data_IF_497293396673
#
_entry.id   IF_497293396673
#
_cell.length_a   1.000
_cell.length_b   1.000
_cell.length_c   1.000
_cell.angle_alpha   90.00
_cell.angle_beta   90.00
_cell.angle_gamma   90.00
#
_symmetry.space_group_name_H-M   'P 1'
#
loop_
_entity.id
_entity.type
_entity.pdbx_description
1 polymer ?
#
# COMPACT_ATOMS: atom_id res chain seq x y z
N UNK A 1 1.26 -3.77 15.43
CA UNK A 1 2.40 -3.77 14.38
C UNK A 1 2.51 -4.68 13.09
N UNK A 2 2.48 -5.97 13.45
CA UNK A 2 2.60 -7.11 12.56
C UNK A 2 1.22 -6.88 11.35
N UNK A 3 0.36 -6.61 11.75
CA UNK A 3 -1.13 -6.08 10.95
C UNK A 3 -0.83 -5.20 9.90
N UNK A 4 0.04 -4.01 10.48
CA UNK A 4 0.20 -2.64 9.48
C UNK A 4 1.60 -2.90 8.23
N UNK A 5 2.29 -3.74 9.73
CA UNK A 5 3.84 -4.29 8.25
C UNK A 5 3.25 -5.29 6.79
N UNK A 6 1.90 -6.05 7.28
CA UNK A 6 1.20 -7.10 5.94
C UNK A 6 0.73 -5.97 5.09
N UNK A 7 -0.53 -4.84 5.64
CA UNK A 7 -1.06 -3.76 5.33
C UNK A 7 0.05 -3.25 4.21
N UNK A 8 1.19 -2.68 4.73
CA UNK A 8 2.10 -2.01 3.75
C UNK A 8 2.79 -2.99 2.43
N UNK A 9 3.31 -4.25 2.94
CA UNK A 9 3.60 -4.97 2.04
C UNK A 9 2.86 -5.48 0.71
N UNK A 10 1.21 -6.10 1.47
CA UNK A 10 0.22 -6.13 0.70
C UNK A 10 0.17 -4.80 -0.50
N UNK A 11 0.09 -3.85 -0.18
CA UNK A 11 0.01 -2.23 -0.67
C UNK A 11 1.02 -2.44 -1.99
N UNK A 12 2.67 -2.45 -1.26
CA UNK A 12 3.57 -2.64 -2.70
C UNK A 12 3.70 -3.95 -3.59
N UNK A 13 2.92 -4.89 -3.06
CA UNK A 13 2.76 -5.72 -4.20
C UNK A 13 1.76 -5.59 -5.29
N UNK A 14 0.95 -5.21 -4.80
CA UNK A 14 -0.31 -4.92 -5.39
C UNK A 14 0.10 -3.88 -5.94
N UNK A 15 1.11 -2.55 -6.05
CA UNK A 15 1.38 -1.61 -7.08
C UNK A 15 2.43 -2.37 -8.16
N UNK A 16 2.76 -3.56 -7.81
CA UNK A 16 4.39 -3.82 -8.70
C UNK A 16 3.08 -4.56 -9.38
N UNK A 17 1.93 -5.52 -9.31
CA UNK A 17 1.53 -6.21 -10.11
C UNK A 17 0.52 -5.56 -11.13
N UNK A 18 -0.02 -3.97 -10.15
CA UNK A 18 -0.51 -3.51 -11.25
C UNK A 18 0.04 -2.60 -12.38
N UNK A 19 1.48 -2.14 -11.79
CA UNK A 19 2.10 -1.61 -13.39
C UNK A 19 2.96 -2.83 -14.07
N UNK A 20 2.78 -3.71 -13.94
CA UNK A 20 2.96 -5.13 -14.69
C UNK A 20 2.10 -5.11 -15.67
N UNK A 21 0.49 -5.45 -15.40
CA UNK A 21 -0.63 -5.38 -15.94
C UNK A 21 -0.89 -4.21 -16.59
N UNK A 22 -0.44 -2.71 -16.32
CA UNK A 22 -0.66 -1.50 -17.17
C UNK A 22 0.50 -1.97 -18.33
N UNK A 23 1.91 -2.11 -18.17
CA UNK A 23 2.85 -2.34 -18.76
C UNK A 23 1.96 -3.63 -20.31
N UNK A 24 1.66 -4.43 -19.87
CA UNK A 24 1.39 -5.53 -20.86
C UNK A 24 0.25 -5.08 -21.52
N UNK A 25 -0.80 -4.57 -20.77
CA UNK A 25 -2.10 -3.88 -21.71
C UNK A 25 -1.49 -2.49 -22.88
N UNK A 26 -0.24 -1.96 -22.39
CA UNK A 26 0.32 -0.99 -23.09
C UNK A 26 1.18 -1.56 -24.11
N UNK A 27 1.87 -2.46 -24.18
CA UNK A 27 2.56 -3.37 -24.93
C UNK A 27 1.47 -3.67 -26.51
N UNK A 28 0.75 -4.94 -25.56
CA UNK A 28 -0.51 -5.65 -26.36
C UNK A 28 -0.88 -4.36 -27.76
N UNK A 29 -1.57 -3.52 -26.99
CA UNK A 29 -1.97 -1.84 -27.76
C UNK A 29 -1.10 -1.59 -28.98
N UNK A 30 0.56 -1.20 -28.19
CA UNK A 30 1.26 -0.52 -29.12
C UNK A 30 1.59 -1.74 -30.46
N UNK A 31 1.34 -3.01 -30.19
CA UNK A 31 2.01 -3.93 -31.02
C UNK A 31 0.80 -3.59 -32.09
N UNK A 32 -0.35 -3.66 -31.64
CA UNK A 32 -1.52 -3.86 -31.93
C UNK A 32 -1.60 -2.57 -33.23
N UNK A 33 -1.20 -1.36 -32.90
CA UNK A 33 -1.79 -0.57 -33.51
C UNK A 33 -0.49 -0.49 -34.89
N UNK A 34 0.46 -1.25 -34.62
CA UNK A 34 1.50 -1.29 -35.43
C UNK A 34 1.43 -2.55 -36.52
N UNK A 35 0.56 -3.39 -35.67
CA UNK A 35 -0.18 -4.61 -36.99
C UNK A 35 -1.32 -3.91 -37.97
N UNK A 36 -2.01 -3.07 -37.18
CA UNK A 36 -3.21 -2.49 -38.23
C UNK A 36 -3.06 -1.43 -39.37
N UNK A 37 -1.61 -0.77 -38.68
CA UNK A 37 -1.15 0.59 -39.49
C UNK A 37 -0.86 -0.37 -40.68
N UNK A 38 0.15 -1.39 -40.51
CA UNK A 38 0.73 -1.88 -42.13
C UNK A 38 -0.52 -2.60 -42.61
N UNK A 39 -1.79 -3.23 -42.39
CA UNK A 39 -2.90 -3.53 -42.70
C UNK A 39 -3.15 -2.71 -43.70
N UNK A 40 -3.42 -1.45 -42.93
CA UNK A 40 -4.18 -0.52 -43.48
C UNK A 40 -3.29 0.41 -44.99
N UNK A 41 -2.04 0.29 -44.60
CA UNK A 41 -1.18 0.91 -45.36
C UNK A 41 -1.40 -0.43 -46.72
N UNK A 42 -1.67 -1.99 -46.68
CA UNK A 42 -1.31 -2.52 -47.80
C UNK A 42 -2.79 -2.25 -48.40
N UNK A 43 -4.16 -2.03 -47.44
CA UNK A 43 -4.93 -1.85 -48.92
C UNK A 43 -4.99 -0.70 -49.08
N UNK A 44 -4.78 0.35 -48.51
CA UNK A 44 -4.32 1.38 -49.55
C UNK A 44 -3.51 1.25 -50.61
N UNK A 45 -2.53 0.62 -50.75
CA UNK A 45 -1.76 0.34 -51.66
C UNK A 45 -2.40 -0.17 -52.78
N UNK A 46 -3.45 -1.34 -52.59
CA UNK A 46 -4.19 -2.14 -53.56
C UNK A 46 -5.47 -0.70 -54.00
N UNK A 47 -5.81 0.15 -53.70
CA UNK A 47 -6.54 1.38 -54.32
C UNK A 47 -5.79 1.88 -54.94
N UNK A 48 -4.50 2.38 -54.60
CA UNK A 48 -3.87 3.26 -55.30
C UNK A 48 -3.45 2.61 -56.44
N UNK A 49 -2.78 1.54 -56.88
CA UNK A 49 -2.72 0.33 -57.90
C UNK A 49 -3.86 0.50 -58.64
N UNK A 50 -4.97 0.54 -58.60
CA UNK A 50 -6.53 0.00 -59.01
C UNK A 50 -6.67 1.40 -59.71
N UNK A 51 -6.58 2.45 -58.87
CA UNK A 51 -6.42 4.08 -59.07
C UNK A 51 -5.29 4.35 -60.31
N UNK A 52 -4.10 3.87 -60.39
CA UNK A 52 -3.28 4.09 -61.23
C UNK A 52 -4.06 3.51 -62.45
N UNK A 53 -3.79 2.36 -62.83
CA UNK A 53 -4.63 1.28 -63.49
C UNK A 53 -5.68 2.34 -64.26
N UNK A 54 -6.64 2.75 -63.56
CA UNK A 54 -7.49 2.98 -64.32
C UNK A 54 -7.57 4.75 -64.84
N UNK A 55 -6.34 5.43 -64.38
CA UNK A 55 -5.92 7.01 -64.64
C UNK A 55 -5.23 6.57 -66.03
N UNK A 56 -4.28 5.23 -66.02
CA UNK A 56 -3.31 4.58 -67.56
C UNK A 56 -3.92 4.24 -68.59
N UNK A 57 -5.04 4.08 -67.93
CA UNK A 57 -6.11 3.51 -69.52
C UNK A 57 -6.96 4.27 -69.84
N UNK A 58 -7.09 5.78 -69.12
CA UNK A 58 -7.89 6.65 -69.42
C UNK A 58 -6.37 7.69 -70.07
N UNK A 59 -5.65 7.50 -69.81
CA UNK A 59 -4.06 8.31 -70.70
C UNK A 59 -3.18 7.72 -70.90
N UNK A 60 -2.85 6.73 -71.95
CA UNK A 60 -2.20 6.19 -72.55
C UNK A 60 -0.99 6.38 -72.36
N UNK A 61 -0.31 7.38 -72.70
CA UNK A 61 0.83 7.89 -71.98
C UNK A 61 1.32 8.43 -70.86
N UNK A 62 0.87 7.97 -69.87
CA UNK A 62 0.85 8.19 -68.23
C UNK A 62 2.39 7.57 -67.60
N UNK A 63 2.51 8.02 -67.28
CA UNK A 63 3.83 6.87 -66.50
C UNK A 63 3.58 5.77 -65.47
N UNK A 64 4.16 4.76 -65.75
CA UNK A 64 4.32 3.85 -65.11
C UNK A 64 5.06 3.51 -63.10
N UNK A 65 5.69 4.81 -63.00
CA UNK A 65 6.20 5.28 -62.08
C UNK A 65 5.42 5.39 -60.86
N UNK A 66 4.84 5.98 -60.55
CA UNK A 66 3.32 5.83 -59.28
C UNK A 66 2.67 4.17 -58.90
N UNK A 67 2.70 3.70 -60.24
CA UNK A 67 2.50 2.27 -60.59
C UNK A 67 3.45 1.61 -59.63
N UNK A 68 4.63 1.12 -60.11
CA UNK A 68 5.79 0.41 -59.33
C UNK A 68 5.79 0.95 -57.97
N UNK A 69 6.15 1.71 -58.05
CA UNK A 69 6.00 2.58 -56.71
C UNK A 69 5.29 1.81 -55.75
N UNK A 70 3.78 1.81 -55.73
CA UNK A 70 2.95 1.74 -54.66
C UNK A 70 2.98 -0.33 -54.78
N UNK A 71 3.38 -0.65 -55.66
CA UNK A 71 3.61 -2.31 -55.83
C UNK A 71 4.70 -2.64 -54.95
N UNK A 72 5.94 -1.96 -55.39
CA UNK A 72 6.79 -1.86 -54.52
C UNK A 72 6.86 -1.76 -52.77
N UNK A 73 5.61 -0.37 -52.56
CA UNK A 73 5.60 -0.44 -51.23
C UNK A 73 4.76 -1.47 -50.24
N UNK A 74 3.79 -2.45 -51.22
CA UNK A 74 2.88 -2.99 -50.79
C UNK A 74 3.62 -4.38 -50.68
N UNK A 75 4.54 -5.02 -51.65
CA UNK A 75 5.50 -6.20 -51.32
C UNK A 75 6.50 -5.81 -49.89
N UNK A 76 6.94 -4.63 -49.80
CA UNK A 76 8.28 -4.07 -48.58
C UNK A 76 6.70 -4.17 -47.44
N UNK A 77 5.73 -3.99 -47.36
CA UNK A 77 4.87 -4.23 -46.21
C UNK A 77 4.40 -5.49 -46.34
N UNK A 78 4.24 -6.61 -46.84
CA UNK A 78 4.17 -7.82 -46.72
C UNK A 78 4.91 -8.73 -46.02
N UNK A 79 6.22 -8.16 -46.31
CA UNK A 79 7.29 -8.84 -45.12
C UNK A 79 6.88 -8.12 -43.86
N UNK A 80 6.68 -6.95 -43.77
CA UNK A 80 6.67 -6.68 -42.30
C UNK A 80 5.94 -7.43 -41.55
N UNK A 81 4.50 -7.63 -42.13
CA UNK A 81 2.88 -8.20 -42.13
C UNK A 81 3.73 -9.26 -41.56
N UNK A 82 4.11 -10.15 -42.15
CA UNK A 82 4.68 -11.66 -42.24
C UNK A 82 4.95 -12.06 -40.53
N UNK A 83 6.09 -11.58 -40.35
CA UNK A 83 6.96 -10.82 -39.04
C UNK A 83 5.95 -10.46 -38.08
N UNK A 84 5.70 -9.48 -38.22
CA UNK A 84 4.55 -9.42 -36.55
C UNK A 84 3.08 -10.66 -36.81
N UNK A 85 2.56 -11.21 -37.75
CA UNK A 85 1.89 -11.88 -37.90
C UNK A 85 2.15 -13.76 -36.72
N UNK A 86 3.80 -13.38 -36.37
CA UNK A 86 4.22 -14.46 -35.58
C UNK A 86 3.85 -14.42 -33.92
N UNK A 87 3.44 -13.24 -34.07
CA UNK A 87 3.27 -12.80 -32.37
C UNK A 87 1.85 -12.93 -31.96
N UNK A 88 0.59 -12.97 -33.08
CA UNK A 88 -0.84 -12.98 -33.10
C UNK A 88 -1.02 -14.66 -33.43
N UNK A 89 -1.18 -15.23 -32.09
CA UNK A 89 -1.75 -16.35 -31.86
C UNK A 89 -3.63 -16.49 -32.02
N UNK A 90 -3.55 -16.38 -33.17
CA UNK A 90 -5.17 -16.55 -33.91
C UNK A 90 -5.10 -17.34 -35.07
N UNK A 91 -5.79 -18.21 -35.13
CA UNK A 91 -5.87 -19.35 -35.97
C UNK A 91 -6.42 -18.75 -37.23
N UNK A 92 -7.91 -18.08 -37.29
CA UNK A 92 -8.86 -17.30 -38.24
C UNK A 92 -8.43 -16.02 -38.59
N UNK A 93 -7.09 -15.66 -37.70
CA UNK A 93 -6.37 -14.48 -38.81
C UNK A 93 -5.34 -14.67 -39.48
N UNK A 94 -4.70 -15.75 -39.56
CA UNK A 94 -4.09 -16.41 -40.05
C UNK A 94 -4.54 -16.68 -41.40
N UNK A 95 -5.85 -17.41 -41.31
CA UNK A 95 -6.35 -17.73 -42.37
C UNK A 95 -7.01 -16.43 -43.95
N UNK A 96 -7.54 -15.32 -43.21
CA UNK A 96 -7.58 -14.12 -43.75
C UNK A 96 -6.41 -13.04 -44.12
N UNK A 97 -5.66 -13.62 -43.97
CA UNK A 97 -3.98 -13.23 -43.72
C UNK A 97 -3.47 -14.54 -45.34
N UNK A 98 -4.14 -15.41 -45.22
CA UNK A 98 -3.77 -16.03 -46.69
C UNK A 98 -4.61 -15.85 -47.40
N UNK A 99 -5.73 -15.41 -47.04
CA UNK A 99 -6.84 -15.33 -48.08
C UNK A 99 -6.18 -14.19 -49.12
N UNK A 100 -6.26 -13.21 -48.06
CA UNK A 100 -5.22 -11.93 -49.03
C UNK A 100 -3.93 -12.03 -49.54
N UNK A 101 -2.89 -13.20 -49.26
CA UNK A 101 -2.08 -13.23 -50.48
C UNK A 101 -2.87 -14.02 -51.25
N UNK A 102 -3.48 -15.03 -51.64
CA UNK A 102 -3.85 -15.46 -52.99
C UNK A 102 -4.68 -14.54 -53.41
N UNK A 103 -5.71 -13.38 -53.04
CA UNK A 103 -6.20 -12.60 -53.91
C UNK A 103 -5.77 -11.56 -54.35
N UNK A 104 -4.40 -11.18 -53.67
CA UNK A 104 -3.50 -10.14 -54.24
C UNK A 104 -2.48 -11.02 -55.32
N UNK A 105 -1.92 -12.53 -55.34
CA UNK A 105 -1.22 -12.73 -56.23
C UNK A 105 -2.49 -12.51 -57.47
N UNK A 106 -3.73 -13.20 -57.87
CA UNK A 106 -4.50 -12.93 -58.74
C UNK A 106 -4.54 -11.35 -59.12
N UNK A 107 -4.95 -10.86 -58.41
CA UNK A 107 -4.64 -9.14 -58.42
C UNK A 107 -3.73 -8.09 -59.08
N UNK A 108 -2.36 -9.14 -58.66
CA UNK A 108 -0.90 -8.51 -58.87
C UNK A 108 -0.46 -8.95 -60.96
N UNK A 109 -1.23 -10.64 -61.37
CA UNK A 109 -1.30 -10.93 -62.20
C UNK A 109 -2.01 -10.30 -63.45
N UNK A 110 -3.20 -9.79 -62.98
CA UNK A 110 -4.19 -8.81 -63.64
C UNK A 110 -3.46 -7.39 -64.10
N UNK A 111 -2.71 -7.06 -63.15
CA UNK A 111 -2.11 -5.93 -62.99
C UNK A 111 -0.76 -5.90 -64.09
N UNK A 112 -0.37 -6.85 -64.12
CA UNK A 112 0.77 -7.33 -65.05
C UNK A 112 0.42 -7.78 -66.28
N UNK A 113 -0.43 -8.28 -66.69
CA UNK A 113 -1.58 -8.35 -67.74
C UNK A 113 -1.70 -7.41 -68.60
N UNK A 114 -2.49 -6.39 -67.72
CA UNK A 114 -2.67 -4.97 -68.03
C UNK A 114 -1.36 -4.09 -68.19
N UNK A 115 -0.45 -3.76 -67.81
CA UNK A 115 0.99 -3.47 -68.44
C UNK A 115 0.98 -3.56 -69.30
N UNK A 116 1.63 -5.28 -69.73
CA UNK A 116 1.54 -5.95 -71.14
C UNK A 116 0.78 -5.09 -72.01
N UNK A 117 -0.08 -5.29 -71.99
CA UNK A 117 -1.13 -5.14 -73.07
C UNK A 117 -1.64 -3.59 -73.19
N UNK A 118 -1.35 -2.72 -72.31
CA UNK A 118 -0.98 -1.23 -72.62
C UNK A 118 -0.24 -0.79 -73.20
N UNK A 119 1.00 -1.43 -73.37
CA UNK A 119 1.92 -1.28 -74.49
C UNK A 119 2.44 -1.69 -75.92
N UNK A 120 0.83 -2.22 -76.29
CA UNK A 120 1.07 -2.62 -77.53
C UNK A 120 -0.54 -1.61 -78.31
N UNK A 121 -0.25 -0.88 -79.19
CA UNK A 121 -1.29 -0.75 -79.92
C UNK A 121 -1.96 -1.80 -81.29
N UNK A 122 -3.00 -2.15 -80.71
CA UNK A 122 -3.42 -3.27 -81.89
C UNK A 122 -5.13 -2.75 -82.06
N UNK A 123 -5.81 -3.25 -82.67
CA UNK A 123 -6.90 -3.04 -83.44
C UNK A 123 -8.19 -3.07 -82.60
N UNK A 124 -7.91 -4.24 -81.46
CA UNK A 124 -9.24 -4.72 -80.70
C UNK A 124 -8.78 -4.52 -78.98
N UNK A 125 -7.25 -3.93 -79.00
CA UNK A 125 -7.11 -3.87 -77.42
C UNK A 125 -8.25 -3.00 -76.62
N UNK A 126 -8.59 -2.14 -77.09
CA UNK A 126 -9.47 -1.30 -76.21
C UNK A 126 -10.82 -2.25 -75.43
N UNK A 127 -11.29 -2.79 -76.06
CA UNK A 127 -12.50 -3.96 -75.68
C UNK A 127 -11.62 -4.86 -74.41
N UNK A 128 -10.29 -5.67 -74.85
CA UNK A 128 -9.95 -6.49 -73.87
C UNK A 128 -9.38 -5.59 -72.98
N UNK A 129 -8.72 -4.28 -72.93
CA UNK A 129 -8.17 -3.64 -71.98
C UNK A 129 -9.37 -3.10 -70.90
N UNK A 130 -10.54 -2.94 -71.68
CA UNK A 130 -11.54 -2.47 -70.54
C UNK A 130 -11.94 -3.54 -69.63
N UNK A 131 -12.20 -4.94 -70.49
CA UNK A 131 -12.41 -5.84 -69.43
C UNK A 131 -11.71 -6.16 -68.14
N UNK A 132 -10.33 -5.99 -68.72
CA UNK A 132 -9.23 -6.01 -67.96
C UNK A 132 -9.14 -5.46 -66.97
N UNK A 133 -9.56 -4.10 -67.05
CA UNK A 133 -9.90 -2.90 -65.77
C UNK A 133 -10.96 -2.85 -64.48
N UNK A 134 -12.18 -3.55 -65.70
CA UNK A 134 -12.90 -3.79 -64.54
C UNK A 134 -12.91 -5.36 -63.96
N UNK A 135 -11.97 -5.97 -64.28
CA UNK A 135 -11.79 -7.49 -63.65
C UNK A 135 -10.70 -6.94 -62.39
N UNK A 136 -9.51 -5.69 -62.63
CA UNK A 136 -8.64 -5.48 -61.70
C UNK A 136 -9.41 -4.62 -60.28
N UNK A 137 -10.50 -3.70 -60.97
CA UNK A 137 -11.24 -3.16 -59.92
C UNK A 137 -12.09 -3.85 -59.07
N UNK A 138 -12.87 -5.09 -59.84
CA UNK A 138 -13.67 -6.27 -58.70
C UNK A 138 -12.43 -7.02 -57.61
N UNK A 139 -11.66 -7.20 -58.12
CA UNK A 139 -10.04 -8.09 -57.39
C UNK A 139 -9.86 -7.34 -56.40
N UNK A 140 -9.72 -5.91 -56.76
CA UNK A 140 -9.32 -5.01 -55.71
C UNK A 140 -10.26 -4.71 -54.57
N UNK A 141 -12.07 -4.55 -54.95
CA UNK A 141 -12.97 -4.69 -53.75
C UNK A 141 -13.03 -5.85 -53.38
N UNK A 142 -12.99 -6.90 -53.36
CA UNK A 142 -12.51 -8.23 -53.04
C UNK A 142 -11.12 -8.04 -52.17
N UNK A 143 -10.59 -7.57 -52.54
CA UNK A 143 -9.38 -7.90 -51.36
C UNK A 143 -9.47 -6.49 -50.48
N UNK A 144 -10.66 -5.57 -50.18
CA UNK A 144 -10.74 -4.28 -49.49
C UNK A 144 -11.61 -4.70 -48.62
N UNK A 145 -12.20 -5.60 -49.38
CA UNK A 145 -13.61 -6.26 -48.11
C UNK A 145 -12.55 -7.56 -47.13
N UNK A 146 -11.61 -8.09 -47.75
CA UNK A 146 -10.89 -9.11 -47.10
C UNK A 146 -10.10 -8.42 -45.98
N UNK A 147 -9.80 -7.35 -46.64
CA UNK A 147 -8.25 -6.35 -45.90
C UNK A 147 -9.71 -5.52 -44.19
N UNK A 148 -10.97 -5.69 -44.41
CA UNK A 148 -11.61 -4.98 -43.44
C UNK A 148 -12.15 -6.25 -42.50
N UNK A 149 -12.34 -7.37 -43.64
CA UNK A 149 -13.20 -8.13 -42.40
C UNK A 149 -11.82 -8.63 -41.58
N UNK A 150 -10.65 -8.96 -42.23
CA UNK A 150 -9.49 -8.94 -41.26
C UNK A 150 -9.01 -8.22 -40.27
N UNK A 151 -9.36 -6.95 -40.11
CA UNK A 151 -9.29 -6.10 -39.27
C UNK A 151 -10.15 -5.39 -38.30
N UNK A 152 -11.26 -6.60 -38.61
CA UNK A 152 -12.79 -5.97 -37.47
C UNK A 152 -12.70 -7.07 -36.78
N UNK A 153 -12.01 -8.63 -37.16
CA UNK A 153 -11.87 -9.43 -36.22
C UNK A 153 -10.64 -9.34 -35.20
N UNK A 154 -9.48 -8.83 -36.54
CA UNK A 154 -8.39 -8.59 -35.41
C UNK A 154 -8.62 -7.60 -34.15
N UNK A 155 -9.78 -6.56 -34.16
CA UNK A 155 -9.98 -5.48 -33.48
C UNK A 155 -11.10 -6.24 -32.41
N UNK A 156 -11.96 -7.13 -32.36
CA UNK A 156 -12.45 -8.01 -31.73
C UNK A 156 -11.64 -8.63 -30.63
N UNK A 157 -11.04 -9.51 -31.54
CA UNK A 157 -10.02 -10.38 -30.64
C UNK A 157 -9.10 -9.85 -29.48
N UNK A 158 -8.55 -8.22 -30.25
CA UNK A 158 -7.78 -7.56 -29.22
C UNK A 158 -8.45 -6.88 -27.74
N UNK A 159 -10.00 -6.41 -28.20
CA UNK A 159 -10.76 -5.88 -26.75
C UNK A 159 -11.07 -6.70 -26.10
N UNK A 160 -11.57 -7.96 -26.70
CA UNK A 160 -11.53 -9.02 -26.04
C UNK A 160 -10.70 -9.70 -24.99
N UNK A 161 -9.15 -9.47 -25.64
CA UNK A 161 -8.26 -9.93 -24.80
C UNK A 161 -7.76 -8.84 -23.54
N UNK A 162 -8.29 -7.81 -23.85
CA UNK A 162 -7.53 -6.17 -23.15
C UNK A 162 -8.70 -6.57 -22.07
N UNK A 163 -9.67 -6.29 -22.30
CA UNK A 163 -10.80 -5.84 -21.58
C UNK A 163 -11.22 -6.86 -20.10
N UNK A 164 -10.21 -7.80 -20.22
CA UNK A 164 -10.50 -9.14 -18.81
C UNK A 164 -9.38 -8.30 -18.20
N UNK A 165 -7.70 -7.95 -18.63
CA UNK A 165 -6.63 -7.07 -18.13
C UNK A 165 -7.49 -5.85 -17.53
N UNK A 166 -7.84 -5.43 -18.48
CA UNK A 166 -8.62 -4.26 -17.70
C UNK A 166 -9.24 -4.15 -16.64
N UNK A 167 -10.24 -4.89 -16.94
CA UNK A 167 -11.25 -5.44 -15.55
C UNK A 167 -10.73 -5.91 -13.95
N UNK A 168 -9.74 -6.35 -14.16
CA UNK A 168 -8.63 -7.07 -13.64
C UNK A 168 -7.58 -6.12 -12.88
N UNK A 169 -7.11 -4.90 -13.42
CA UNK A 169 -6.62 -3.27 -12.94
C UNK A 169 -7.27 -2.96 -12.74
N UNK A 170 -8.76 -2.86 -12.87
CA UNK A 170 -10.03 -1.76 -12.15
C UNK A 170 -10.37 -2.47 -10.93
N UNK A 171 -10.18 -3.68 -10.64
CA UNK A 171 -10.53 -4.74 -9.23
C UNK A 171 -9.24 -4.42 -8.00
N UNK A 172 -8.10 -4.63 -8.87
CA UNK A 172 -6.71 -4.07 -8.08
C UNK A 172 -6.98 -3.05 -7.55
N UNK A 173 -7.26 -1.91 -8.19
CA UNK A 173 -7.44 -0.65 -8.22
C UNK A 173 -7.93 -0.38 -7.15
N UNK A 174 -9.18 -0.88 -6.85
CA UNK A 174 -10.06 -0.60 -5.87
C UNK A 174 -10.04 -1.55 -4.23
N UNK A 175 -9.64 -2.67 -4.89
CA UNK A 175 -8.73 -2.74 -3.19
C UNK A 175 -7.62 -2.19 -2.78
N UNK A 176 -6.79 -1.68 -3.72
CA UNK A 176 -5.22 -0.62 -3.12
C UNK A 176 -5.98 0.42 -2.31
N UNK A 177 -7.15 1.00 -2.82
CA UNK A 177 -7.71 2.19 -2.43
C UNK A 177 -8.43 1.82 -1.20
N UNK A 178 -9.02 0.59 -0.72
CA UNK A 178 -9.43 -0.15 0.06
C UNK A 178 -8.26 -0.05 1.40
N UNK A 179 -7.20 -1.07 0.78
CA UNK A 179 -5.55 -0.94 1.94
C UNK A 179 -5.32 0.51 1.90
N UNK A 180 -5.82 1.05 1.15
CA UNK A 180 -4.75 3.01 1.59
C UNK A 180 -5.97 3.42 2.96
N UNK A 181 -7.46 3.74 2.74
CA UNK A 181 -7.99 4.32 3.87
C UNK A 181 -8.11 3.02 4.94
N UNK A 182 -7.83 1.51 4.83
CA UNK A 182 -7.64 1.11 6.04
C UNK A 182 -6.61 1.78 7.43
N UNK A 183 -4.91 1.56 6.12
CA UNK A 183 -3.83 2.27 6.88
C UNK A 183 -3.84 3.30 7.52
N UNK A 184 -4.72 4.15 6.48
CA UNK A 184 -5.50 5.44 7.09
C UNK A 184 -5.86 5.57 8.54
N UNK A 185 -7.03 4.58 8.70
CA UNK A 185 -7.71 4.44 9.88
C UNK A 185 -6.55 3.93 11.34
N UNK A 186 -5.98 3.20 11.07
CA UNK A 186 -5.13 2.42 11.69
C UNK A 186 -4.12 2.92 12.24
N UNK A 187 -3.29 4.18 11.51
CA UNK A 187 -2.26 5.55 11.78
C UNK A 187 -3.23 6.31 12.87
N UNK A 188 -4.56 6.77 12.30
CA UNK A 188 -4.98 7.37 13.21
C UNK A 188 -5.28 6.94 14.73
N UNK A 189 -5.79 5.60 15.17
CA UNK A 189 -5.98 4.85 15.86
C UNK A 189 -4.54 4.86 17.00
N UNK A 190 -3.59 4.81 16.58
CA UNK A 190 -2.20 4.73 16.80
C UNK A 190 -2.11 6.46 17.22
N UNK A 191 -2.14 7.16 16.95
CA UNK A 191 -1.96 9.10 17.07
C UNK A 191 -2.89 8.84 18.23
N UNK A 192 -3.98 8.79 18.47
CA UNK A 192 -4.89 8.60 19.14
C UNK A 192 -4.88 7.69 20.68
N UNK A 193 -4.32 6.39 20.60
CA UNK A 193 -3.54 6.10 21.78
C UNK A 193 -2.36 6.78 22.53
N UNK A 194 -1.32 7.17 21.44
CA UNK A 194 0.05 8.12 21.89
C UNK A 194 -0.40 9.16 22.75
N UNK A 195 -1.17 10.08 22.09
CA UNK A 195 -1.53 11.17 22.76
C UNK A 195 -1.96 10.70 24.09
N UNK A 196 -3.20 9.87 24.23
CA UNK A 196 -3.48 9.39 25.66
C UNK A 196 -2.43 9.07 26.84
N UNK A 197 -1.59 8.46 26.00
CA UNK A 197 -0.59 7.21 26.68
C UNK A 197 0.26 9.11 27.28
N UNK A 198 0.94 9.63 26.24
CA UNK A 198 1.53 10.97 26.62
C UNK A 198 0.69 12.09 27.49
N UNK A 199 -0.41 11.94 27.45
CA UNK A 199 -1.39 12.52 28.83
C UNK A 199 -1.11 11.74 30.03
N UNK A 200 -1.52 10.64 29.93
CA UNK A 200 -1.42 9.65 31.04
C UNK A 200 0.16 9.96 31.65
N UNK A 201 0.99 9.08 31.21
CA UNK A 201 2.39 9.53 31.50
C UNK A 201 2.97 10.70 32.18
N UNK A 202 1.93 12.04 31.41
CA UNK A 202 2.56 13.38 32.14
C UNK A 202 1.69 13.61 32.88
N UNK A 203 0.50 13.02 33.49
CA UNK A 203 -0.25 12.81 35.25
C UNK A 203 0.77 11.49 35.74
N UNK A 204 1.02 11.04 35.52
CA UNK A 204 1.44 9.83 36.07
C UNK A 204 2.96 10.67 37.02
N UNK A 205 3.86 11.64 35.79
CA UNK A 205 5.38 12.04 36.32
C UNK A 205 4.89 13.12 37.14
N UNK A 206 3.80 14.11 36.47
CA UNK A 206 3.23 15.43 37.34
C UNK A 206 2.56 14.88 39.08
N UNK A 207 2.12 13.72 38.96
CA UNK A 207 1.28 13.36 40.27
C UNK A 207 1.71 11.59 40.55
N UNK A 208 3.29 12.14 40.43
CA UNK A 208 3.36 10.24 40.92
C UNK A 208 3.64 10.34 42.67
N UNK A 209 3.03 11.42 43.25
CA UNK A 209 2.42 11.51 44.58
C UNK A 209 0.83 10.95 45.48
N UNK A 210 0.45 11.24 44.00
CA UNK A 210 -1.17 11.12 44.72
C UNK A 210 -1.85 9.83 44.45
N UNK A 211 -2.20 8.96 45.66
CA UNK A 211 -3.17 7.94 45.44
C UNK A 211 -4.44 8.22 44.38
N UNK A 212 -4.76 6.96 43.13
CA UNK A 212 -5.56 7.51 42.45
C UNK A 212 -5.43 8.32 40.98
N UNK A 213 -4.10 7.72 40.32
CA UNK A 213 -3.83 7.94 39.52
C UNK A 213 -4.72 7.36 37.99
N UNK A 214 -5.46 7.76 36.99
CA UNK A 214 -6.48 7.48 36.07
C UNK A 214 -5.26 7.16 35.36
N UNK A 215 -5.95 5.75 35.59
CA UNK A 215 -6.21 4.34 34.71
C UNK A 215 -6.40 4.80 33.23
N UNK A 216 -5.65 4.31 32.12
CA UNK A 216 -5.62 4.52 30.18
C UNK A 216 -7.19 3.90 30.48
N UNK A 217 -8.03 4.41 29.75
CA UNK A 217 -9.81 3.90 29.40
C UNK A 217 -9.06 2.48 28.43
N UNK A 218 -9.78 1.61 28.56
CA UNK A 218 -9.40 0.17 27.63
C UNK A 218 -9.78 0.72 26.17
N UNK A 219 -8.72 1.28 25.38
CA UNK A 219 -9.41 1.12 24.11
C UNK A 219 -9.27 -0.30 23.35
N UNK A 220 -10.55 -0.73 22.88
CA UNK A 220 -10.77 -1.58 21.71
C UNK A 220 -9.97 -1.72 20.60
N UNK A 221 -8.45 -1.72 20.58
CA UNK A 221 -7.80 -1.51 19.91
C UNK A 221 -6.73 -2.04 19.14
N UNK A 222 -6.02 -1.99 18.58
CA UNK A 222 -4.58 -2.99 17.94
C UNK A 222 -4.33 -3.82 19.08
N UNK A 223 -3.96 -5.44 18.84
CA UNK A 223 -3.15 -6.05 20.09
C UNK A 223 -1.88 -5.40 20.58
N UNK A 224 -1.13 -4.63 20.37
CA UNK A 224 0.16 -4.20 20.75
C UNK A 224 -0.50 -3.39 21.35
N UNK A 225 -1.33 -2.11 21.33
CA UNK A 225 -1.79 -0.97 21.91
C UNK A 225 -2.67 -1.69 23.34
N UNK A 226 -3.47 -2.99 23.26
CA UNK A 226 -3.96 -3.19 24.60
C UNK A 226 -2.74 -4.03 25.65
N UNK A 227 -2.10 -4.86 24.75
CA UNK A 227 -1.05 -4.98 25.65
C UNK A 227 0.33 -3.92 26.16
N UNK A 228 0.05 -2.63 25.51
CA UNK A 228 0.91 -1.53 26.44
C UNK A 228 -0.37 -0.77 27.25
N UNK A 229 -1.14 -0.89 26.88
CA UNK A 229 -2.36 -0.50 27.68
C UNK A 229 -2.29 -0.55 29.47
N UNK A 230 -2.32 -2.45 28.84
CA UNK A 230 -2.50 -3.13 30.11
C UNK A 230 -0.98 -3.13 30.98
N UNK A 231 -0.05 -3.07 30.18
CA UNK A 231 1.32 -2.89 31.05
C UNK A 231 1.64 -1.69 31.44
N UNK A 232 1.05 -0.57 31.62
CA UNK A 232 0.70 0.35 31.71
C UNK A 232 -0.25 0.98 33.06
N UNK A 233 -1.03 0.73 32.80
CA UNK A 233 -2.14 0.51 33.88
C UNK A 233 -1.76 -0.61 35.41
N UNK A 234 -1.12 -1.68 34.94
CA UNK A 234 -0.34 -2.79 35.98
C UNK A 234 0.72 -1.60 36.89
N UNK A 235 1.23 -1.20 35.96
CA UNK A 235 2.86 0.28 36.69
C UNK A 235 1.64 0.77 37.42
N UNK A 236 0.91 1.53 36.72
CA UNK A 236 -0.20 2.74 38.07
C UNK A 236 -0.66 2.29 38.92
N UNK A 237 -0.82 1.10 38.97
CA UNK A 237 -1.64 0.10 39.64
C UNK A 237 -0.87 -0.32 40.87
N UNK A 238 0.67 -0.92 40.96
CA UNK A 238 2.01 -1.23 41.68
C UNK A 238 2.29 0.41 42.47
N UNK A 239 2.68 1.24 41.65
CA UNK A 239 2.69 2.62 42.37
C UNK A 239 1.89 3.05 43.08
N UNK A 240 0.35 3.27 42.62
CA UNK A 240 -0.72 3.34 43.87
C UNK A 240 -0.46 2.44 45.09
N UNK A 241 -0.38 1.46 45.22
CA UNK A 241 0.33 0.16 46.40
C UNK A 241 1.04 0.54 46.67
N UNK A 242 2.43 0.75 46.21
CA UNK A 242 3.44 0.78 46.67
C UNK A 242 3.04 2.41 47.97
N UNK A 243 2.99 3.18 47.54
CA UNK A 243 2.45 4.66 48.39
C UNK A 243 1.53 4.12 49.33
N UNK A 244 0.47 3.10 49.07
CA UNK A 244 -0.49 3.26 50.14
C UNK A 244 0.39 2.17 51.74
N UNK A 245 1.06 1.37 50.70
CA UNK A 245 2.14 0.47 51.51
C UNK A 245 2.92 1.10 52.41
N UNK A 246 3.73 2.29 52.10
CA UNK A 246 4.71 3.05 52.68
C UNK A 246 3.83 3.84 53.96
N UNK A 247 2.44 4.21 53.30
CA UNK A 247 1.75 5.31 54.28
C UNK A 247 1.24 4.20 55.69
N UNK A 248 0.91 3.07 55.07
CA UNK A 248 0.92 2.16 56.33
C UNK A 248 2.00 1.59 57.23
N UNK A 249 3.01 1.17 56.66
CA UNK A 249 4.40 1.44 57.29
C UNK A 249 4.59 2.36 58.09
N UNK A 250 4.42 3.78 57.79
CA UNK A 250 4.64 5.08 58.51
C UNK A 250 3.96 5.37 59.51
N UNK A 251 2.73 4.56 59.89
CA UNK A 251 1.75 4.48 60.49
C UNK A 251 1.80 3.50 61.44
N UNK A 252 2.14 2.08 61.11
CA UNK A 252 2.43 1.35 62.17
C UNK A 252 4.01 1.84 62.53
N UNK A 253 4.88 1.95 62.41
CA UNK A 253 6.06 2.25 62.61
C UNK A 253 5.64 3.71 64.24
N UNK A 254 5.11 4.65 63.32
CA UNK A 254 5.02 5.56 64.12
C UNK A 254 3.93 5.01 65.80
N UNK A 255 2.78 4.05 65.36
CA UNK A 255 2.08 3.49 66.57
C UNK A 255 2.92 2.45 67.48
N UNK A 256 3.96 1.92 66.88
CA UNK A 256 5.00 1.09 67.56
C UNK A 256 5.69 1.71 68.37
N UNK A 257 6.65 3.00 67.91
CA UNK A 257 7.15 4.24 68.86
C UNK A 257 6.23 4.56 69.69
N UNK A 258 5.28 4.72 70.20
CA UNK A 258 4.09 5.12 70.95
C UNK A 258 3.88 3.92 72.20
N UNK A 259 4.06 2.62 71.80
CA UNK A 259 4.28 1.53 72.40
C UNK A 259 5.32 1.35 73.19
N UNK A 260 6.15 1.30 72.47
CA UNK A 260 7.70 1.39 73.10
C UNK A 260 7.99 2.59 73.89
N UNK A 261 7.69 3.97 73.78
CA UNK A 261 7.46 5.21 74.78
C UNK A 261 6.94 4.52 76.17
N UNK A 262 5.76 4.08 75.92
CA UNK A 262 4.97 3.77 77.45
C UNK A 262 5.73 2.93 77.93
N UNK A 263 6.67 1.22 76.97
CA UNK A 263 7.06 0.31 77.66
C UNK A 263 8.41 1.35 78.17
N UNK A 264 9.40 1.90 78.21
CA UNK A 264 9.92 3.11 78.85
C UNK A 264 9.99 3.20 80.15
N UNK A 265 8.60 4.29 79.85
CA UNK A 265 8.38 5.19 80.61
C UNK A 265 7.60 4.15 82.09
N UNK A 266 7.22 3.19 81.67
CA UNK A 266 6.89 2.20 82.74
C UNK A 266 8.11 1.26 83.54
N UNK A 267 9.24 1.30 82.45
CA UNK A 267 10.49 0.92 83.07
C UNK A 267 11.21 1.91 84.21
N UNK A 268 11.09 2.99 83.81
CA UNK A 268 11.81 4.04 84.35
C UNK A 268 10.82 4.44 85.66
N UNK A 269 10.06 4.45 85.76
CA UNK A 269 8.87 4.52 87.22
C UNK A 269 8.90 3.12 88.09
N UNK A 270 8.84 1.66 87.77
CA UNK A 270 9.58 0.62 88.33
C UNK A 270 11.27 0.91 88.74
N UNK A 271 11.77 1.31 88.18
CA UNK A 271 13.34 1.40 88.56
C UNK A 271 13.15 2.60 89.80
N UNK A 272 12.58 3.67 89.82
CA UNK A 272 12.52 4.53 90.48
C UNK A 272 11.74 4.40 91.75
N UNK A 273 10.72 3.20 91.64
CA UNK A 273 9.97 2.44 92.60
C UNK A 273 10.65 1.49 93.47
N UNK A 274 11.60 0.75 92.90
CA UNK A 274 12.55 -0.13 93.20
C UNK A 274 14.23 0.74 94.14
N UNK A 275 14.19 1.97 93.78
CA UNK A 275 15.19 2.94 94.19
C UNK A 275 14.81 3.30 95.94
N UNK A 276 13.50 3.39 96.15
CA UNK A 276 13.17 4.11 97.82
C UNK A 276 13.48 2.57 98.57
N UNK A 277 13.79 1.39 98.65
CA UNK A 277 14.35 0.44 99.62
C UNK A 277 15.77 0.18 100.12
N UNK A 278 16.80 0.51 99.39
CA UNK A 278 17.70 0.03 99.61
C UNK A 278 18.97 0.97 99.34
N UNK A 279 20.08 0.77 99.46
CA UNK A 279 21.78 1.67 99.51
C UNK A 279 22.22 1.70 97.71
N UNK A 280 22.19 3.21 97.57
CA UNK A 280 22.49 3.75 95.89
C UNK A 280 23.27 2.81 95.21
N UNK A 281 22.70 1.93 94.37
CA UNK A 281 23.30 1.17 93.26
C UNK A 281 23.96 2.26 92.80
N UNK A 282 25.31 2.59 92.13
CA UNK A 282 25.14 3.56 90.67
C UNK A 282 25.47 2.72 90.02
N UNK A 283 25.00 1.46 89.55
CA UNK A 283 24.73 0.72 88.20
C UNK A 283 23.22 1.06 87.49
N UNK A 284 22.21 1.15 88.69
CA UNK A 284 21.02 1.47 88.38
C UNK A 284 20.61 2.73 87.96
N UNK A 285 21.24 3.84 88.62
CA UNK A 285 21.53 5.38 88.05
C UNK A 285 21.92 5.36 87.02
N UNK A 286 22.68 4.71 86.52
CA UNK A 286 23.15 4.67 85.38
C UNK A 286 22.86 4.09 84.01
N UNK A 287 21.75 2.77 84.47
CA UNK A 287 20.77 2.10 83.55
C UNK A 287 19.52 3.43 83.66
N UNK A 288 19.01 4.00 84.65
CA UNK A 288 18.00 4.71 84.60
C UNK A 288 18.75 6.03 83.32
N UNK A 289 19.82 6.56 83.94
CA UNK A 289 20.41 7.45 82.25
C UNK A 289 20.54 7.22 81.25
N UNK A 290 20.66 5.71 81.21
CA UNK A 290 20.66 5.56 79.13
C UNK A 290 19.32 5.51 79.27
N UNK A 291 17.92 5.26 79.75
CA UNK A 291 16.71 5.07 79.56
C UNK A 291 15.86 5.76 79.00
N UNK A 292 16.52 7.13 80.19
CA UNK A 292 16.13 8.75 79.70
C UNK A 292 16.67 9.12 78.09
N UNK A 293 17.97 8.73 78.14
CA UNK A 293 18.57 8.73 77.01
C UNK A 293 17.58 8.39 75.45
N UNK A 294 17.83 6.84 75.62
CA UNK A 294 16.66 6.06 74.81
C UNK A 294 15.48 7.14 75.17
N UNK A 295 14.87 7.49 75.61
CA UNK A 295 13.30 7.88 75.51
C UNK A 295 13.71 9.71 74.92
N UNK A 296 14.51 10.06 74.93
CA UNK A 296 14.52 11.50 74.46
C UNK A 296 14.94 11.26 72.86
N UNK A 297 16.03 9.98 72.38
CA UNK A 297 16.09 10.06 70.71
C UNK A 297 15.05 9.05 70.69
N UNK A 298 14.05 8.22 71.21
CA UNK A 298 12.69 7.77 70.37
C UNK A 298 11.66 8.79 70.47
N UNK A 299 11.55 10.31 70.85
CA UNK A 299 11.10 11.47 70.76
C UNK A 299 11.31 12.29 70.34
N UNK A 300 12.42 12.65 69.40
CA UNK A 300 12.99 12.62 68.40
C UNK A 300 13.29 12.21 67.58
N UNK A 301 12.85 10.94 67.43
CA UNK A 301 12.53 10.10 66.17
C UNK A 301 10.90 9.73 65.95
N UNK A 302 10.32 10.03 66.79
CA UNK A 302 9.04 9.92 66.38
C UNK A 302 8.36 11.33 65.98
N UNK A 303 9.09 12.46 66.71
CA UNK A 303 8.75 13.99 65.58
C UNK A 303 9.80 14.02 64.58
N UNK A 304 10.34 13.27 64.10
CA UNK A 304 11.17 13.44 62.52
C UNK A 304 10.00 12.23 61.98
N UNK A 305 9.18 10.84 62.41
CA UNK A 305 8.44 10.04 61.96
C UNK A 305 7.21 11.33 61.34
N UNK A 306 6.65 12.18 62.56
CA UNK A 306 5.50 13.28 62.10
C UNK A 306 5.46 13.93 61.19
N UNK A 307 6.97 14.82 61.26
CA UNK A 307 7.45 15.65 60.67
C UNK A 307 7.32 15.03 58.79
N UNK A 308 7.98 13.68 58.53
CA UNK A 308 7.74 13.30 57.53
C UNK A 308 6.73 12.99 57.03
N UNK A 309 5.94 12.42 57.49
CA UNK A 309 4.34 11.96 57.60
C UNK A 309 3.73 13.39 56.72
N UNK A 310 3.95 14.76 58.03
CA UNK A 310 3.94 15.70 57.64
C UNK A 310 4.02 16.45 56.18
N UNK A 311 5.20 16.57 55.81
CA UNK A 311 5.89 16.76 54.76
C UNK A 311 5.23 15.71 53.11
N UNK A 312 5.19 14.60 53.59
CA UNK A 312 4.85 13.67 52.69
C UNK A 312 3.41 13.88 52.48
N UNK A 313 2.14 14.47 53.61
CA UNK A 313 0.78 14.69 52.85
C UNK A 313 1.07 16.13 52.34
N UNK A 314 1.68 17.07 53.14
CA UNK A 314 1.44 18.54 52.59
C UNK A 314 2.17 18.75 51.45
N UNK A 315 2.89 18.09 51.01
CA UNK A 315 3.49 17.75 49.48
C UNK A 315 2.50 16.86 48.68
N UNK A 316 1.81 16.23 49.19
CA UNK A 316 0.45 15.92 48.31
C UNK A 316 -0.37 16.69 48.33
N UNK A 317 -0.48 17.95 49.11
CA UNK A 317 -1.86 18.93 49.11
C UNK A 317 -1.50 20.25 48.34
N UNK A 318 -0.23 20.22 48.06
CA UNK A 318 -0.07 21.60 47.58
C UNK A 318 0.06 21.94 46.25
N UNK A 319 -0.87 20.90 45.42
CA UNK A 319 -0.89 21.35 44.02
C UNK A 319 -2.65 20.90 43.67
N UNK A 320 -3.81 21.06 44.54
CA UNK A 320 -4.59 20.86 44.15
C UNK A 320 -5.40 22.35 43.93
N UNK A 321 -4.92 23.50 43.46
CA UNK A 321 -4.81 24.49 42.61
C UNK A 321 -4.03 24.52 41.15
#
# INVERSE_FOLDING_TARGET
>A
MKKIKIVIALIFLLSILLAIIFSYINEQRSVSNNFLNVINQQKAFTQEIAKNIFYMYKNQNASDKQLDDSIKKFLSNMQNRDKNLKYIDSKEIREHSKEIAVLWNKFYLEVQNFRDLNKVTVAYSNLILEELVNKIYNLNLDLVVEFNTMIDIYHKELENNISTYRNIEYILFLVLVICLIYLVSQVKDLIKFFQKFTSASKRVISNASVIGIKKIEETKTVEDVASATYAFNTLVEKIDTSILNATNSIENTYANLHTLENDIENFIELISEMHDGEEIDKELTKKEDILIESLEELNVSAENLKNLKRDFLEFANQKRD
#
